data_IF_958719679589
#
_entry.id   IF_958719679589
#
_cell.length_a   1.000
_cell.length_b   1.000
_cell.length_c   1.000
_cell.angle_alpha   90.00
_cell.angle_beta   90.00
_cell.angle_gamma   90.00
#
_symmetry.space_group_name_H-M   'P 1'
#
loop_
_entity.id
_entity.type
_entity.pdbx_description
1 polymer ?
#
# COMPACT_ATOMS: atom_id res chain seq x y z
N UNK A 1 13.04 0.38 8.87
CA UNK A 1 12.82 0.65 7.44
C UNK A 1 14.46 0.99 6.63
N UNK A 2 14.07 2.51 6.15
CA UNK A 2 15.20 2.92 5.77
C UNK A 2 16.58 2.82 6.38
N UNK A 3 16.67 2.83 7.31
CA UNK A 3 18.33 2.43 7.81
C UNK A 3 18.70 1.16 7.32
N UNK A 4 17.52 -0.10 7.46
CA UNK A 4 18.18 -1.40 6.88
C UNK A 4 17.99 -1.52 5.64
N UNK A 5 17.50 -0.75 4.76
CA UNK A 5 17.26 -0.41 3.24
C UNK A 5 18.96 0.19 2.77
N UNK A 6 19.36 1.39 3.86
CA UNK A 6 20.37 1.72 3.47
C UNK A 6 21.58 0.83 3.91
N UNK A 7 21.85 0.89 4.92
CA UNK A 7 22.55 -1.05 5.92
C UNK A 7 22.81 -1.83 4.38
N UNK A 8 21.79 -2.26 4.08
CA UNK A 8 21.90 -3.50 3.47
C UNK A 8 22.13 -2.93 1.37
N UNK A 9 22.05 -2.07 1.27
CA UNK A 9 22.62 -0.92 -0.24
C UNK A 9 23.00 0.31 0.22
N UNK A 10 24.34 -0.24 0.50
CA UNK A 10 25.11 1.39 0.65
C UNK A 10 25.10 1.74 -0.67
N UNK A 11 25.73 1.64 -1.67
CA UNK A 11 25.59 2.27 -3.33
C UNK A 11 24.60 2.55 -3.91
N UNK A 12 23.60 1.78 -3.55
CA UNK A 12 22.28 2.46 -4.29
C UNK A 12 21.33 3.52 -4.38
N UNK A 13 21.18 3.97 -5.12
CA UNK A 13 20.20 5.28 -4.93
C UNK A 13 18.63 4.59 -4.44
N UNK A 14 18.67 5.79 -3.31
CA UNK A 14 17.68 5.41 -2.58
C UNK A 14 16.40 6.52 -2.73
N UNK A 15 15.31 6.51 -3.41
CA UNK A 15 14.06 6.64 -3.48
C UNK A 15 13.27 6.59 -1.84
N UNK A 16 13.28 7.39 -1.04
CA UNK A 16 12.24 7.57 0.02
C UNK A 16 11.17 8.21 -0.42
N UNK A 17 9.92 7.15 -0.53
CA UNK A 17 7.95 7.79 -0.89
C UNK A 17 7.39 7.51 0.55
N UNK A 18 7.26 8.79 1.54
CA UNK A 18 6.81 8.90 2.99
C UNK A 18 4.71 8.56 2.43
N UNK A 19 4.43 7.88 2.96
CA UNK A 19 2.76 7.34 3.47
C UNK A 19 1.98 8.72 3.07
N UNK A 20 1.26 8.29 1.93
CA UNK A 20 0.15 9.73 1.84
C UNK A 20 -0.40 10.04 3.13
N UNK A 21 -0.99 8.87 4.14
CA UNK A 21 -1.66 9.39 5.04
C UNK A 21 -0.73 10.12 6.30
N UNK A 22 0.72 9.51 5.82
CA UNK A 22 1.63 10.02 7.21
C UNK A 22 1.85 11.71 6.40
N UNK A 23 2.12 11.84 5.21
CA UNK A 23 1.90 13.56 4.53
C UNK A 23 0.69 14.23 4.43
N UNK A 24 -0.28 13.55 4.93
CA UNK A 24 -1.96 14.14 5.40
C UNK A 24 -1.28 14.65 7.29
N UNK A 25 -0.93 14.06 7.69
CA UNK A 25 -0.76 13.71 9.43
C UNK A 25 -1.64 12.89 9.80
N UNK A 26 -2.57 12.14 8.97
CA UNK A 26 -3.63 11.06 9.71
C UNK A 26 -2.93 10.37 10.34
N UNK A 27 -1.75 9.67 9.97
CA UNK A 27 -1.31 8.84 10.77
C UNK A 27 0.47 9.34 11.51
N UNK A 28 0.45 8.75 12.19
CA UNK A 28 1.79 8.89 13.11
C UNK A 28 2.75 7.50 12.44
N UNK A 29 3.68 8.10 12.79
CA UNK A 29 5.04 7.28 11.84
C UNK A 29 5.98 8.53 10.89
N UNK A 30 5.64 9.46 11.00
CA UNK A 30 6.38 11.02 10.07
C UNK A 30 8.05 10.08 10.68
N UNK A 31 9.10 9.87 9.98
CA UNK A 31 10.49 9.87 9.91
C UNK A 31 11.09 11.40 9.79
N UNK A 32 11.55 11.77 10.38
CA UNK A 32 11.81 13.28 10.93
C UNK A 32 12.66 13.67 9.19
N UNK A 33 12.66 14.83 8.88
CA UNK A 33 12.89 14.95 6.95
C UNK A 33 14.64 14.73 7.33
N UNK A 34 15.10 15.64 8.17
CA UNK A 34 16.82 15.43 8.25
C UNK A 34 17.34 13.63 8.16
N UNK A 35 16.31 13.24 9.62
CA UNK A 35 16.65 11.86 9.41
C UNK A 35 15.96 11.30 8.11
N UNK A 36 15.20 11.39 7.26
CA UNK A 36 15.51 10.71 5.77
C UNK A 36 16.19 11.01 4.93
N UNK A 37 16.56 12.55 4.57
CA UNK A 37 17.27 13.00 3.80
C UNK A 37 18.61 12.51 4.70
N UNK A 38 19.56 12.03 5.76
CA UNK A 38 20.46 11.40 5.94
C UNK A 38 20.88 10.19 5.07
N UNK A 39 19.70 9.05 4.74
CA UNK A 39 19.63 7.88 4.87
C UNK A 39 19.08 7.38 2.75
N UNK A 40 18.26 8.66 2.65
CA UNK A 40 17.96 8.52 1.02
C UNK A 40 18.56 9.70 0.19
N UNK A 41 18.78 9.11 -0.69
CA UNK A 41 18.94 10.58 -1.75
C UNK A 41 18.12 11.07 -2.64
N UNK A 42 16.76 10.91 -2.65
CA UNK A 42 15.64 12.12 -2.46
C UNK A 42 14.72 11.07 -2.20
N UNK A 43 13.77 12.26 -1.33
CA UNK A 43 12.55 11.84 -0.51
C UNK A 43 11.46 12.85 -1.43
N UNK A 44 10.55 12.09 -1.81
CA UNK A 44 10.16 12.06 -2.87
C UNK A 44 8.47 12.13 -2.31
N UNK A 45 7.95 13.22 -1.75
CA UNK A 45 6.98 13.79 -1.21
C UNK A 45 5.48 14.40 -2.22
N UNK A 46 4.69 13.90 -1.97
CA UNK A 46 3.43 14.24 -2.36
C UNK A 46 3.05 13.61 -4.20
N UNK A 47 4.11 12.71 -4.44
CA UNK A 47 4.05 12.33 -5.84
C UNK A 47 3.48 10.67 -5.58
N UNK A 48 2.91 10.70 -7.21
CA UNK A 48 2.13 9.47 -7.42
C UNK A 48 2.93 8.59 -7.78
N UNK A 49 2.73 7.15 -6.91
CA UNK A 49 3.90 5.99 -6.69
C UNK A 49 3.51 5.04 -8.02
N UNK A 50 2.76 5.46 -8.73
CA UNK A 50 2.31 4.41 -9.93
C UNK A 50 3.89 4.28 -10.80
N UNK A 51 4.01 5.60 -11.34
CA UNK A 51 5.14 5.88 -12.03
C UNK A 51 6.75 6.07 -12.16
N UNK A 52 6.41 5.67 -10.37
CA UNK A 52 8.06 5.17 -10.20
C UNK A 52 8.60 4.32 -9.83
N UNK A 53 7.49 2.99 -10.22
CA UNK A 53 8.16 1.89 -10.43
C UNK A 53 8.52 1.35 -11.60
N UNK A 54 8.59 2.20 -12.62
CA UNK A 54 9.12 2.13 -13.97
C UNK A 54 10.68 2.59 -13.63
N UNK A 55 11.00 3.29 -12.84
CA UNK A 55 12.26 4.11 -12.58
C UNK A 55 12.78 3.13 -10.95
N UNK A 56 12.78 2.30 -10.99
CA UNK A 56 13.30 1.45 -10.14
C UNK A 56 13.11 0.11 -10.07
N UNK A 57 14.71 -0.19 -9.94
CA UNK A 57 15.43 -2.02 -9.99
C UNK A 57 14.09 -2.94 -8.78
N UNK A 58 14.02 -2.29 -7.46
CA UNK A 58 13.71 -2.93 -6.47
C UNK A 58 12.59 -2.07 -5.80
N UNK A 59 11.86 -2.20 -4.55
CA UNK A 59 10.62 -2.01 -4.15
C UNK A 59 11.08 -2.90 -2.46
N UNK A 60 11.36 -1.87 -1.07
CA UNK A 60 11.27 -2.20 0.11
C UNK A 60 10.08 -1.75 0.68
N UNK A 61 9.47 -2.57 1.19
CA UNK A 61 8.17 -2.12 2.09
C UNK A 61 7.82 -3.04 3.40
N UNK A 62 7.38 -2.97 4.40
CA UNK A 62 6.99 -3.14 5.81
C UNK A 62 6.00 -4.33 5.24
N UNK A 63 4.95 -3.72 5.56
CA UNK A 63 3.40 -4.15 4.49
C UNK A 63 2.17 -3.43 3.83
N UNK A 64 2.88 -2.30 3.01
CA UNK A 64 2.51 -1.49 1.73
C UNK A 64 2.04 -2.27 1.24
N UNK A 65 0.68 -2.25 0.10
CA UNK A 65 0.33 -2.52 -0.92
C UNK A 65 0.82 -2.38 -1.93
N UNK A 66 2.06 -1.15 -1.76
CA UNK A 66 2.83 -0.96 -3.12
C UNK A 66 3.54 -1.91 -3.50
N UNK A 67 3.93 -3.07 -2.61
CA UNK A 67 4.96 -4.19 -2.72
C UNK A 67 4.21 -4.68 -4.03
N UNK A 68 2.93 -4.97 -3.37
CA UNK A 68 2.14 -5.97 -4.62
C UNK A 68 1.81 -5.22 -5.75
N UNK A 69 1.89 -3.93 -5.97
CA UNK A 69 1.95 -3.35 -6.89
C UNK A 69 3.03 -3.70 -7.56
N UNK A 70 4.14 -3.87 -7.00
CA UNK A 70 5.75 -3.32 -7.78
C UNK A 70 5.51 -5.31 -8.06
N UNK A 71 5.16 -6.22 -7.06
CA UNK A 71 5.37 -7.23 -8.21
C UNK A 71 4.26 -7.79 -9.50
N UNK A 72 2.96 -6.99 -9.53
CA UNK A 72 2.14 -6.87 -10.40
C UNK A 72 3.48 -6.25 -11.65
N UNK A 73 4.35 -5.92 -11.67
CA UNK A 73 5.04 -5.12 -12.48
C UNK A 73 6.47 -5.54 -12.75
N UNK A 74 6.56 -6.85 -12.48
CA UNK A 74 8.11 -8.19 -12.22
C UNK A 74 8.97 -7.42 -11.72
N UNK A 75 8.64 -6.24 -10.91
CA UNK A 75 10.08 -5.73 -10.04
C UNK A 75 10.19 -6.77 -8.92
N UNK A 76 11.83 -6.77 -8.70
CA UNK A 76 12.55 -7.82 -7.15
C UNK A 76 11.69 -6.74 -6.04
N UNK A 77 10.79 -7.48 -4.70
CA UNK A 77 10.17 -7.05 -4.08
C UNK A 77 10.69 -7.38 -2.27
N UNK A 78 11.12 -6.73 -1.73
CA UNK A 78 11.67 -6.82 -0.08
C UNK A 78 10.36 -6.55 1.02
N UNK A 79 10.03 -7.59 1.54
CA UNK A 79 8.94 -7.15 2.57
C UNK A 79 10.20 -7.67 3.80
N UNK A 80 9.54 -6.75 4.79
CA UNK A 80 10.12 -6.17 6.18
C UNK A 80 9.27 -6.63 7.13
N UNK A 81 7.81 -7.08 7.08
CA UNK A 81 6.66 -7.46 7.87
C UNK A 81 6.00 -8.74 6.87
N UNK A 82 4.85 -9.02 7.18
CA UNK A 82 3.94 -10.15 6.54
C UNK A 82 2.73 -9.97 6.03
N UNK A 83 2.72 -9.12 4.74
CA UNK A 83 1.74 -8.78 4.00
C UNK A 83 0.99 -9.98 3.17
N UNK A 84 -0.11 -9.84 2.53
CA UNK A 84 -0.86 -10.76 2.49
C UNK A 84 -0.28 -11.52 0.94
N UNK A 85 0.74 -10.84 0.35
CA UNK A 85 1.82 -11.63 -0.77
C UNK A 85 3.09 -12.11 -0.42
N UNK A 86 3.55 -11.57 0.73
CA UNK A 86 5.10 -12.15 1.35
C UNK A 86 4.63 -14.00 1.69
N UNK A 87 5.89 -14.53 1.76
CA UNK A 87 6.30 -15.97 2.64
C UNK A 87 5.45 -17.01 0.66
N UNK A 88 5.01 -16.69 -0.39
CA UNK A 88 4.67 -17.44 -1.32
C UNK A 88 5.55 -17.64 -2.37
N UNK A 89 6.93 -17.57 -1.96
CA UNK A 89 8.24 -17.30 -3.09
C UNK A 89 8.38 -15.98 -4.27
N UNK A 90 7.85 -15.38 -4.05
CA UNK A 90 7.45 -14.27 -4.85
C UNK A 90 8.46 -13.21 -4.45
N UNK A 91 8.56 -12.95 -3.08
CA UNK A 91 8.97 -11.72 -2.34
C UNK A 91 10.72 -12.21 -1.50
N UNK A 92 11.36 -11.56 -1.15
CA UNK A 92 12.50 -11.74 -0.54
C UNK A 92 12.34 -11.39 1.05
N UNK A 93 11.06 -12.45 1.78
CA UNK A 93 10.63 -12.19 2.96
C UNK A 93 12.19 -11.75 4.27
N UNK A 94 11.92 -10.79 4.72
CA UNK A 94 12.95 -10.61 6.38
C UNK A 94 12.23 -11.19 7.33
N UNK A 95 10.52 -11.10 7.14
CA UNK A 95 10.03 -11.96 8.07
C UNK A 95 8.87 -12.83 7.38
N UNK A 96 9.30 -13.63 7.44
CA UNK A 96 8.58 -14.83 6.42
C UNK A 96 7.36 -15.42 7.65
N UNK A 97 6.10 -15.81 6.54
CA UNK A 97 5.18 -15.82 7.54
C UNK A 97 5.15 -17.47 7.87
N UNK A 98 4.94 -18.50 8.85
CA UNK A 98 5.51 -19.38 9.48
C UNK A 98 4.71 -20.27 8.53
N UNK A 99 2.92 -20.21 8.78
CA UNK A 99 1.95 -20.85 8.38
C UNK A 99 1.92 -20.86 6.73
N UNK A 100 2.56 -19.70 5.85
CA UNK A 100 3.02 -20.46 4.35
C UNK A 100 4.16 -21.31 4.23
N UNK A 101 3.81 -22.48 3.52
CA UNK A 101 4.64 -23.24 2.90
C UNK A 101 4.38 -23.58 1.83
N UNK A 102 3.15 -23.22 0.60
CA UNK A 102 3.08 -23.53 -0.17
C UNK A 102 4.19 -22.44 -1.52
N UNK A 103 4.35 -22.40 -2.74
CA UNK A 103 4.89 -21.54 -3.59
C UNK A 103 3.78 -21.31 -4.29
N UNK A 104 3.57 -20.24 -5.16
CA UNK A 104 2.60 -19.79 -5.77
C UNK A 104 3.45 -18.85 -7.29
N UNK A 105 2.73 -19.08 -8.37
CA UNK A 105 2.97 -18.23 -9.46
C UNK A 105 2.10 -16.64 -8.92
N UNK A 106 2.52 -15.53 -9.65
CA UNK A 106 2.39 -14.57 -9.58
C UNK A 106 0.63 -14.20 -9.88
N UNK A 107 0.44 -14.78 -11.41
CA UNK A 107 -1.19 -15.12 -11.30
C UNK A 107 -2.21 -16.13 -10.51
N UNK A 108 -1.52 -16.80 -9.47
CA UNK A 108 -2.35 -17.78 -8.53
C UNK A 108 -3.09 -16.76 -7.37
N UNK A 109 -1.79 -15.75 -6.78
CA UNK A 109 -1.93 -14.96 -6.21
C UNK A 109 -2.74 -13.80 -6.46
N UNK A 110 -2.67 -12.96 -8.02
CA UNK A 110 -3.49 -12.22 -8.81
C UNK A 110 -4.92 -12.69 -8.68
N UNK A 111 -5.13 -13.93 -8.57
CA UNK A 111 -6.90 -14.74 -8.98
C UNK A 111 -6.76 -14.68 -7.49
N UNK A 112 -6.28 -14.92 -6.56
CA UNK A 112 -6.89 -15.38 -5.41
C UNK A 112 -7.24 -13.85 -4.40
N UNK A 113 -6.43 -13.10 -4.84
CA UNK A 113 -6.20 -11.50 -4.34
C UNK A 113 -7.43 -10.56 -5.11
N UNK A 114 -7.54 -10.30 -6.16
CA UNK A 114 -8.12 -9.51 -6.89
C UNK A 114 -9.51 -9.64 -7.89
N UNK A 115 -9.63 -11.64 -7.59
CA UNK A 115 -10.76 -12.06 -8.29
C UNK A 115 -11.46 -13.08 -7.03
N UNK A 116 -11.21 -13.99 -6.85
CA UNK A 116 -11.67 -14.98 -6.09
C UNK A 116 -12.32 -14.21 -4.52
N UNK A 117 -11.43 -13.35 -3.71
CA UNK A 117 -11.32 -13.15 -2.12
C UNK A 117 -12.30 -11.81 -2.60
N UNK A 118 -12.39 -10.87 -2.96
CA UNK A 118 -13.13 -9.54 -3.12
C UNK A 118 -14.28 -9.83 -3.65
N UNK A 119 -15.57 -9.24 -3.28
CA UNK A 119 -16.36 -8.37 -4.14
C UNK A 119 -16.64 -6.97 -4.57
N UNK A 120 -17.00 -6.71 -6.06
CA UNK A 120 -16.86 -6.10 -6.59
C UNK A 120 -18.40 -5.33 -6.85
N UNK A 121 -18.43 -3.95 -6.92
CA UNK A 121 -20.02 -3.43 -7.48
C UNK A 121 -19.38 -2.72 -8.48
N UNK A 122 -20.77 -2.74 -9.79
CA UNK A 122 -20.46 -2.11 -11.00
C UNK A 122 -20.69 -0.48 -10.11
N UNK A 123 -19.97 0.33 -10.56
CA UNK A 123 -20.21 1.95 -10.66
C UNK A 123 -21.31 2.33 -11.15
N UNK A 124 -22.02 1.52 -12.23
CA UNK A 124 -22.70 2.15 -13.02
C UNK A 124 -23.96 1.66 -12.06
N UNK A 125 -24.37 0.72 -11.81
CA UNK A 125 -25.86 -0.34 -12.24
C UNK A 125 -25.87 -0.22 -10.22
N UNK A 126 -24.60 -0.59 -9.45
CA UNK A 126 -25.01 -0.70 -7.95
C UNK A 126 -24.69 -2.35 -7.67
N UNK A 127 -25.02 -2.79 -8.87
CA UNK A 127 -24.92 -4.24 -8.57
C UNK A 127 -24.00 -5.18 -8.06
N UNK A 128 -23.88 -6.10 -7.58
CA UNK A 128 -22.67 -6.63 -7.68
C UNK A 128 -22.21 -7.57 -9.56
N UNK A 129 -20.65 -7.43 -9.63
CA UNK A 129 -20.30 -7.36 -11.07
C UNK A 129 -18.42 -8.52 -10.68
N UNK A 130 -18.71 -8.74 -12.19
CA UNK A 130 -16.85 -9.36 -11.89
C UNK A 130 -15.60 -7.94 -12.18
N UNK A 131 -14.46 -8.23 -11.36
CA UNK A 131 -13.33 -7.45 -11.65
C UNK A 131 -13.72 -7.10 -13.24
N UNK A 132 -13.30 -7.41 -13.74
CA UNK A 132 -13.36 -7.43 -15.44
C UNK A 132 -14.04 -6.48 -16.05
N UNK A 133 -15.45 -6.44 -15.29
CA UNK A 133 -16.37 -5.34 -15.97
C UNK A 133 -16.22 -4.23 -15.13
N UNK A 134 -15.72 -4.43 -13.86
CA UNK A 134 -15.56 -3.21 -12.96
C UNK A 134 -14.04 -2.42 -13.68
N UNK A 135 -12.77 -2.82 -14.13
CA UNK A 135 -11.83 -2.47 -14.96
C UNK A 135 -12.09 -1.70 -15.60
N UNK A 136 -13.12 -2.11 -16.63
CA UNK A 136 -13.74 -2.07 -18.22
C UNK A 136 -14.18 -0.30 -17.64
N UNK A 137 -15.21 -0.36 -16.99
CA UNK A 137 -15.67 1.00 -15.99
C UNK A 137 -14.84 1.93 -16.00
N UNK A 138 -13.99 1.43 -15.26
CA UNK A 138 -12.94 2.64 -14.44
C UNK A 138 -11.70 3.08 -15.56
N UNK A 139 -11.66 2.50 -17.23
CA UNK A 139 -10.95 2.86 -18.12
C UNK A 139 -12.27 3.38 -18.90
N UNK A 140 -13.26 3.48 -18.97
CA UNK A 140 -14.23 3.82 -20.20
C UNK A 140 -14.28 4.79 -19.32
N UNK A 141 -14.87 5.31 -18.37
CA UNK A 141 -15.42 6.53 -17.85
C UNK A 141 -14.78 6.81 -16.33
N UNK A 142 -14.21 7.88 -15.69
CA UNK A 142 -14.18 7.67 -14.25
C UNK A 142 -15.20 8.02 -13.65
N UNK A 143 -15.68 7.09 -12.50
CA UNK A 143 -16.70 7.33 -12.18
C UNK A 143 -17.22 8.73 -11.25
N UNK A 144 -18.89 9.08 -11.93
CA UNK A 144 -19.13 10.61 -11.58
C UNK A 144 -18.39 10.61 -9.66
N UNK A 145 -17.63 11.31 -9.63
CA UNK A 145 -17.62 11.07 -8.05
C UNK A 145 -18.67 11.40 -7.24
N UNK A 146 -19.65 10.60 -6.95
CA UNK A 146 -20.56 10.78 -6.16
C UNK A 146 -20.06 11.77 -4.52
N UNK A 147 -20.46 12.77 -4.29
CA UNK A 147 -20.44 13.25 -3.14
C UNK A 147 -20.40 12.68 -1.72
N UNK A 148 -20.11 13.08 -1.18
CA UNK A 148 -19.20 11.58 0.14
C UNK A 148 -20.72 12.54 0.70
N UNK A 149 -21.71 11.74 1.20
CA UNK A 149 -23.22 11.34 2.08
C UNK A 149 -22.75 11.88 3.10
N UNK A 150 -21.90 12.31 3.79
CA UNK A 150 -21.81 13.40 4.78
C UNK A 150 -20.76 14.47 4.42
N UNK A 151 -20.72 15.79 5.06
CA UNK A 151 -20.48 16.90 5.16
C UNK A 151 -18.66 16.62 5.77
N UNK A 152 -17.80 17.25 5.64
CA UNK A 152 -16.70 17.21 5.71
C UNK A 152 -16.68 17.64 7.28
N UNK A 153 -17.37 18.79 7.72
CA UNK A 153 -17.17 19.11 9.14
C UNK A 153 -17.86 17.55 10.05
N UNK A 154 -18.92 16.78 9.74
CA UNK A 154 -19.00 15.63 10.70
C UNK A 154 -17.96 14.30 10.10
N UNK A 155 -17.11 14.87 9.33
CA UNK A 155 -16.16 13.46 9.26
C UNK A 155 -14.95 13.80 10.23
N UNK A 156 -14.71 14.66 10.56
CA UNK A 156 -13.72 15.20 11.60
C UNK A 156 -13.96 15.34 12.81
N UNK A 157 -15.31 15.15 13.11
CA UNK A 157 -16.00 15.25 14.43
C UNK A 157 -15.99 13.37 14.55
N UNK A 158 -16.61 12.31 13.68
CA UNK A 158 -16.37 11.24 14.08
C UNK A 158 -15.08 10.62 14.24
N UNK A 159 -14.06 11.36 13.27
CA UNK A 159 -12.59 11.24 13.45
C UNK A 159 -12.16 11.14 14.68
N UNK A 160 -12.58 11.93 15.40
CA UNK A 160 -12.15 12.87 16.54
C UNK A 160 -13.10 11.52 17.70
N UNK A 161 -14.29 11.46 17.70
CA UNK A 161 -14.71 10.68 18.63
C UNK A 161 -14.31 9.20 18.39
N UNK A 162 -13.85 8.51 17.33
CA UNK A 162 -13.34 7.09 17.36
C UNK A 162 -11.88 6.65 17.76
N UNK A 163 -11.04 8.20 17.40
CA UNK A 163 -9.60 7.94 18.37
C UNK A 163 -9.35 8.21 20.03
N UNK A 164 -10.76 9.28 20.18
CA UNK A 164 -11.00 9.09 21.86
C UNK A 164 -11.42 8.02 22.17
N UNK A 165 -12.75 7.14 21.81
CA UNK A 165 -12.92 5.82 22.14
C UNK A 165 -11.89 4.62 22.40
N UNK A 166 -11.12 4.69 21.40
CA UNK A 166 -10.13 3.38 20.83
C UNK A 166 -8.93 3.75 21.72
N UNK A 167 -8.41 5.09 22.42
CA UNK A 167 -7.68 5.72 23.69
C UNK A 167 -8.18 5.44 25.04
N UNK A 168 -9.39 4.96 24.60
CA UNK A 168 -10.64 4.97 26.44
C UNK A 168 -10.45 3.29 26.42
N UNK A 169 -10.45 2.93 25.17
CA UNK A 169 -10.31 1.11 25.76
C UNK A 169 -9.21 0.90 25.56
N UNK A 170 -7.98 1.33 25.27
CA UNK A 170 -6.56 1.10 24.92
C UNK A 170 -6.15 1.60 26.37
N UNK A 171 -6.73 1.89 27.32
CA UNK A 171 -6.53 2.30 28.87
C UNK A 171 -6.98 1.61 29.68
N UNK A 172 -7.88 0.54 29.45
CA UNK A 172 -8.58 -0.11 30.33
C UNK A 172 -7.77 -1.49 30.21
#
# INVERSE_FOLDING_TARGET
LLRAVRRENPDAFILYKPHPDVEAGMRRGALPMAEAKALADMVLERSPIGPLYAQVQEVHCITSLSGFEALLRGLRVVTYGQPFYAGWGLTEDRDPPPRRTRRLSLDALVAGALILYPRYLDPVTGLPCPPELLLERLASAPPARKPPRTPPAPRALIGRASRYLATWWAAR
#
